data_IF_134467129599
#
_entry.id   IF_134467129599
#
_cell.length_a   1.000
_cell.length_b   1.000
_cell.length_c   1.000
_cell.angle_alpha   90.00
_cell.angle_beta   90.00
_cell.angle_gamma   90.00
#
_symmetry.space_group_name_H-M   'P 1'
#
loop_
_entity.id
_entity.type
_entity.pdbx_description
1 polymer ?
#
# COMPACT_ATOMS: atom_id res chain seq x y z
N UNK A 1 -24.09 -1.25 -8.40
CA UNK A 1 -23.51 -0.84 -9.38
C UNK A 1 -21.98 -1.90 -9.43
N UNK A 2 -21.46 -2.32 -10.30
CA UNK A 2 -20.73 -3.24 -10.33
C UNK A 2 -19.59 -2.64 -11.17
N UNK A 3 -18.33 -2.43 -10.60
CA UNK A 3 -16.94 -1.92 -11.10
C UNK A 3 -16.07 -3.06 -11.40
N UNK A 4 -15.52 -2.85 -12.60
CA UNK A 4 -14.80 -4.11 -13.07
C UNK A 4 -13.55 -3.19 -12.99
N UNK A 5 -12.60 -3.45 -11.96
CA UNK A 5 -11.15 -2.50 -11.80
C UNK A 5 -9.92 -3.35 -11.95
N UNK A 6 -8.82 -2.69 -12.53
CA UNK A 6 -7.44 -2.82 -12.46
C UNK A 6 -6.42 -2.08 -11.56
N UNK A 7 -5.63 -3.55 -11.20
CA UNK A 7 -4.18 -2.87 -10.30
C UNK A 7 -2.78 -3.45 -11.27
N UNK A 8 -2.22 -2.55 -11.33
CA UNK A 8 -0.68 -2.89 -11.99
C UNK A 8 0.25 -2.02 -11.97
N UNK A 9 0.09 -1.56 -10.98
CA UNK A 9 1.23 0.13 -10.22
C UNK A 9 2.86 -0.68 -10.08
N UNK A 10 2.84 -1.64 -9.95
CA UNK A 10 4.30 -2.75 -9.29
C UNK A 10 4.56 -4.02 -9.71
N UNK A 11 4.66 -5.00 -8.93
CA UNK A 11 4.79 -6.52 -9.45
C UNK A 11 4.01 -7.22 -8.98
N UNK A 12 2.23 -7.41 -8.19
CA UNK A 12 0.78 -7.32 -8.99
C UNK A 12 0.53 -7.25 -10.18
N UNK A 13 -0.34 -8.00 -10.80
CA UNK A 13 -1.34 -8.14 -11.60
C UNK A 13 -2.73 -8.64 -11.01
N UNK A 14 -3.86 -7.17 -10.85
CA UNK A 14 -5.21 -7.93 -10.25
C UNK A 14 -5.99 -7.11 -11.43
N UNK A 15 -7.22 -8.26 -11.85
CA UNK A 15 -8.44 -7.64 -11.64
C UNK A 15 -9.34 -8.17 -10.59
N UNK A 16 -10.51 -7.16 -10.71
CA UNK A 16 -11.37 -7.36 -9.56
C UNK A 16 -12.53 -6.74 -9.77
N UNK A 17 -14.05 -7.56 -9.20
CA UNK A 17 -15.31 -6.40 -9.85
C UNK A 17 -15.89 -6.58 -8.06
N UNK A 18 -15.91 -5.12 -7.78
CA UNK A 18 -16.48 -4.50 -6.56
C UNK A 18 -17.98 -3.91 -6.85
N UNK A 19 -18.99 -4.54 -6.07
CA UNK A 19 -20.12 -3.77 -6.13
C UNK A 19 -20.38 -2.69 -5.02
N UNK A 20 -20.99 -1.64 -5.32
CA UNK A 20 -21.28 -0.52 -4.55
C UNK A 20 -20.18 -0.18 -3.66
N UNK A 21 -18.96 -0.02 -3.99
CA UNK A 21 -17.33 0.08 -3.38
C UNK A 21 -17.49 -0.36 -2.14
N UNK A 22 -18.31 -1.41 -1.74
CA UNK A 22 -18.45 -2.17 -0.73
C UNK A 22 -17.86 -3.39 -0.60
N UNK A 23 -18.59 -3.99 -1.68
CA UNK A 23 -18.73 -6.11 -1.98
C UNK A 23 -17.60 -6.28 -2.64
N UNK A 24 -17.12 -6.93 -2.43
CA UNK A 24 -16.08 -7.95 -3.52
C UNK A 24 -16.93 -9.07 -3.53
N UNK A 25 -16.85 -9.20 -5.13
CA UNK A 25 -17.49 -9.95 -5.75
C UNK A 25 -16.40 -10.64 -6.09
N UNK A 26 -15.40 -10.38 -6.90
CA UNK A 26 -13.95 -11.35 -7.10
C UNK A 26 -13.09 -10.23 -7.07
N UNK A 27 -11.72 -11.16 -6.97
CA UNK A 27 -10.40 -10.13 -7.04
C UNK A 27 -9.51 -11.55 -7.24
N UNK A 28 -9.12 -11.53 -8.58
CA UNK A 28 -7.99 -12.06 -9.22
C UNK A 28 -6.38 -11.52 -9.10
N UNK A 29 -5.66 -12.03 -8.27
CA UNK A 29 -4.50 -11.87 -8.16
C UNK A 29 -3.32 -12.69 -8.85
N UNK A 30 -2.21 -12.17 -9.68
CA UNK A 30 -1.11 -12.55 -9.73
C UNK A 30 0.04 -11.30 -9.41
N UNK A 31 0.84 -12.33 -8.36
CA UNK A 31 2.04 -11.59 -7.85
C UNK A 31 3.12 -12.44 -8.83
N UNK A 32 4.46 -11.59 -9.06
CA UNK A 32 5.17 -11.66 -9.66
C UNK A 32 6.68 -11.94 -8.71
N UNK A 33 6.33 -11.87 -7.45
CA UNK A 33 7.38 -11.62 -6.26
C UNK A 33 8.38 -12.75 -6.50
N UNK A 34 8.04 -13.96 -6.32
CA UNK A 34 9.35 -15.57 -6.69
C UNK A 34 9.99 -14.44 -7.96
N UNK A 35 9.73 -14.22 -9.31
CA UNK A 35 10.30 -14.00 -10.28
C UNK A 35 11.25 -12.46 -9.41
N UNK A 36 11.09 -11.83 -8.97
CA UNK A 36 11.62 -10.61 -8.49
C UNK A 36 12.34 -11.17 -7.77
N UNK A 37 12.53 -11.92 -6.65
CA UNK A 37 13.18 -12.17 -5.63
C UNK A 37 14.63 -13.10 -6.18
N UNK A 38 14.38 -13.57 -7.76
CA UNK A 38 15.63 -13.76 -8.44
C UNK A 38 16.81 -12.74 -8.42
N UNK A 39 16.53 -11.26 -8.69
CA UNK A 39 17.17 -10.13 -8.64
C UNK A 39 16.96 -9.15 -7.48
N UNK A 40 16.67 -10.00 -6.73
CA UNK A 40 16.95 -9.44 -4.89
C UNK A 40 15.63 -8.20 -5.16
N UNK A 41 14.33 -7.53 -5.86
CA UNK A 41 13.72 -6.38 -5.83
C UNK A 41 12.81 -6.47 -7.49
N UNK A 42 12.22 -5.60 -7.62
CA UNK A 42 11.27 -5.49 -8.55
C UNK A 42 12.19 -5.14 -9.83
N UNK A 43 12.09 -5.52 -10.95
CA UNK A 43 12.61 -4.94 -11.72
C UNK A 43 11.84 -4.62 -12.97
N UNK A 44 11.87 -3.24 -13.45
CA UNK A 44 10.12 -2.50 -14.22
C UNK A 44 9.73 -3.00 -15.30
N UNK A 45 11.03 -3.63 -16.45
CA UNK A 45 10.09 -3.88 -17.42
C UNK A 45 10.11 -5.41 -17.50
N UNK A 46 10.67 -6.16 -16.74
CA UNK A 46 10.23 -7.35 -16.51
C UNK A 46 8.46 -7.46 -15.96
N UNK A 47 8.34 -6.78 -15.21
CA UNK A 47 7.15 -6.14 -14.30
C UNK A 47 6.01 -5.82 -15.44
N UNK A 48 6.17 -4.69 -16.65
CA UNK A 48 5.56 -4.49 -17.11
C UNK A 48 5.08 -5.40 -18.27
N UNK A 49 6.07 -6.58 -18.85
CA UNK A 49 5.71 -7.42 -19.73
C UNK A 49 4.79 -8.21 -19.01
N UNK A 50 5.05 -8.51 -17.77
CA UNK A 50 4.26 -9.78 -17.09
C UNK A 50 2.94 -9.60 -17.13
N UNK A 51 2.82 -8.13 -16.84
CA UNK A 51 1.13 -7.47 -16.85
C UNK A 51 0.67 -7.32 -18.16
N UNK A 52 1.10 -7.56 -19.00
CA UNK A 52 1.13 -7.84 -20.63
C UNK A 52 0.38 -9.24 -20.76
N UNK A 53 0.70 -10.17 -20.00
CA UNK A 53 0.80 -11.30 -20.57
C UNK A 53 -0.35 -11.60 -19.40
N UNK A 54 -0.40 -11.30 -18.46
CA UNK A 54 -1.43 -11.31 -17.76
C UNK A 54 -2.72 -10.80 -17.22
N UNK A 55 -2.65 -9.61 -17.71
CA UNK A 55 -3.95 -8.88 -17.20
C UNK A 55 -5.27 -9.42 -17.73
N UNK A 56 -4.98 -9.83 -19.35
CA UNK A 56 -6.33 -10.28 -19.87
C UNK A 56 -7.43 -11.40 -19.24
N UNK A 57 -6.18 -12.41 -18.99
CA UNK A 57 -6.88 -13.85 -18.26
C UNK A 57 -7.21 -13.66 -16.81
N UNK A 58 -6.91 -12.49 -16.01
CA UNK A 58 -6.77 -12.06 -15.13
C UNK A 58 -8.59 -11.63 -14.69
N UNK A 59 -8.82 -11.14 -15.73
CA UNK A 59 -10.45 -10.32 -16.50
C UNK A 59 -10.99 -11.59 -16.53
N UNK A 60 -10.77 -12.46 -17.24
CA UNK A 60 -11.82 -13.17 -17.83
C UNK A 60 -12.00 -14.25 -16.47
N UNK A 61 -11.04 -14.56 -15.46
CA UNK A 61 -11.02 -15.24 -14.21
C UNK A 61 -11.96 -13.93 -13.01
N UNK A 62 -11.40 -12.96 -13.16
CA UNK A 62 -12.48 -12.05 -11.95
C UNK A 62 -14.11 -12.19 -12.51
N UNK A 63 -14.78 -11.67 -13.65
CA UNK A 63 -15.94 -12.00 -14.26
C UNK A 63 -16.42 -13.21 -13.96
N UNK A 64 -15.90 -14.74 -14.02
CA UNK A 64 -16.04 -16.00 -14.32
C UNK A 64 -16.53 -15.95 -12.45
N UNK A 65 -15.75 -15.75 -11.65
CA UNK A 65 -15.92 -15.64 -9.97
C UNK A 65 -16.60 -14.92 -9.65
N UNK A 66 -16.89 -14.01 -10.04
CA UNK A 66 -18.10 -12.77 -9.82
C UNK A 66 -19.51 -13.29 -10.22
N UNK A 67 -19.58 -14.51 -11.18
CA UNK A 67 -20.54 -15.02 -11.73
C UNK A 67 -21.32 -14.00 -12.83
N UNK A 68 -20.45 -12.75 -12.79
CA UNK A 68 -21.05 -11.53 -14.02
C UNK A 68 -20.12 -11.99 -15.78
N UNK A 69 -21.22 -11.03 -16.48
CA UNK A 69 -20.73 -11.03 -17.58
C UNK A 69 -20.60 -9.19 -17.91
N UNK A 70 -19.72 -9.66 -19.10
CA UNK A 70 -19.16 -7.80 -19.32
C UNK A 70 -20.04 -7.09 -19.74
N UNK A 71 -21.93 -7.51 -19.58
CA UNK A 71 -22.53 -6.62 -20.37
C UNK A 71 -23.04 -6.29 -18.30
N UNK A 72 -22.69 -6.76 -17.63
CA UNK A 72 -23.23 -6.80 -16.05
C UNK A 72 -21.96 -5.55 -15.56
N UNK A 73 -21.29 -5.33 -16.44
CA UNK A 73 -20.27 -4.25 -15.86
C UNK A 73 -21.00 -2.80 -16.33
N UNK A 74 -20.82 -2.07 -15.08
CA UNK A 74 -20.99 -0.37 -15.06
C UNK A 74 -20.17 1.02 -15.33
N UNK A 75 -18.74 0.32 -14.55
CA UNK A 75 -17.65 1.27 -15.13
C UNK A 75 -16.32 0.60 -15.15
N UNK A 76 -15.33 1.14 -15.39
CA UNK A 76 -13.93 0.30 -15.26
C UNK A 76 -13.25 1.35 -14.39
N UNK A 77 -13.17 0.83 -13.53
CA UNK A 77 -11.88 1.62 -12.67
C UNK A 77 -9.76 1.15 -13.31
N UNK A 78 -9.50 2.12 -12.68
CA UNK A 78 -7.82 1.39 -12.84
C UNK A 78 -6.98 2.49 -12.16
N UNK A 79 -5.65 2.01 -11.58
CA UNK A 79 -4.77 2.57 -11.17
C UNK A 79 -4.33 3.65 -12.42
N UNK A 80 -3.82 4.82 -11.82
CA UNK A 80 -3.46 5.46 -13.48
C UNK A 80 -1.83 6.54 -12.50
N UNK A 81 -1.83 6.40 -11.29
CA UNK A 81 -0.58 6.71 -10.88
C UNK A 81 -0.84 6.54 -8.91
N UNK A 82 0.25 6.83 -8.45
CA UNK A 82 1.46 6.64 -8.94
C UNK A 82 1.82 5.03 -9.09
N UNK A 83 3.34 5.25 -9.40
CA UNK A 83 4.02 3.19 -9.74
C UNK A 83 4.99 3.22 -10.92
N UNK A 84 5.29 1.96 -11.22
CA UNK A 84 6.10 1.75 -12.34
C UNK A 84 5.64 2.13 -13.75
N UNK A 85 5.95 3.11 -14.28
CA UNK A 85 5.19 3.94 -15.47
C UNK A 85 5.00 2.76 -16.73
N UNK A 86 5.93 1.94 -17.36
CA UNK A 86 5.89 0.97 -17.52
C UNK A 86 4.63 -0.02 -17.28
N UNK A 87 4.70 -0.17 -16.20
CA UNK A 87 3.54 -1.38 -15.53
C UNK A 87 2.15 -0.62 -15.21
N UNK A 88 2.04 0.90 -14.81
CA UNK A 88 0.77 1.58 -14.62
C UNK A 88 0.15 2.01 -16.37
N UNK A 89 1.06 2.29 -17.15
CA UNK A 89 0.75 2.13 -18.44
C UNK A 89 0.16 0.91 -19.24
N UNK A 90 0.21 -0.23 -18.79
CA UNK A 90 -0.13 -1.53 -19.11
C UNK A 90 -1.59 -1.08 -18.53
N UNK A 91 -1.99 -0.98 -17.29
CA UNK A 91 -3.08 -1.21 -16.75
C UNK A 91 -4.29 -0.27 -17.20
N UNK A 92 -3.60 1.05 -17.43
CA UNK A 92 -4.32 2.34 -18.39
C UNK A 92 -5.02 2.08 -19.72
N UNK A 93 -3.90 1.69 -20.63
CA UNK A 93 -4.59 1.19 -22.12
C UNK A 93 -5.09 -0.07 -21.85
N UNK A 94 -5.24 -0.80 -21.31
CA UNK A 94 -6.15 -2.07 -20.83
C UNK A 94 -6.94 -1.50 -20.38
N UNK A 95 -7.41 -0.95 -19.43
CA UNK A 95 -9.03 -0.45 -18.68
C UNK A 95 -9.25 0.40 -19.67
N UNK A 96 -8.75 1.54 -20.60
CA UNK A 96 -9.32 2.17 -21.81
C UNK A 96 -9.87 1.47 -22.92
N UNK A 97 -8.90 0.33 -23.17
CA UNK A 97 -9.73 -0.55 -24.57
C UNK A 97 -10.84 -1.43 -23.65
N UNK A 98 -11.07 -1.90 -22.45
CA UNK A 98 -12.27 -2.20 -21.54
C UNK A 98 -13.08 -1.42 -21.70
N UNK A 99 -13.06 -0.02 -21.28
CA UNK A 99 -13.89 0.84 -21.08
C UNK A 99 -14.53 1.50 -22.27
N UNK A 100 -13.95 1.30 -23.18
CA UNK A 100 -14.12 1.55 -24.38
C UNK A 100 -15.31 0.71 -25.46
N UNK A 101 -14.86 -0.63 -25.06
CA UNK A 101 -15.61 -1.71 -25.99
C UNK A 101 -16.76 -1.88 -25.07
N UNK A 102 -16.71 -1.87 -23.78
CA UNK A 102 -18.06 -2.02 -22.86
C UNK A 102 -19.12 -0.89 -23.24
N UNK A 103 -18.84 0.35 -23.73
CA UNK A 103 -19.38 1.51 -23.60
C UNK A 103 -19.45 2.38 -22.28
N UNK A 104 -18.52 2.09 -21.20
CA UNK A 104 -19.25 2.52 -19.51
C UNK A 104 -17.87 3.36 -19.53
N UNK A 105 -18.10 4.13 -18.50
CA UNK A 105 -17.34 5.10 -17.89
C UNK A 105 -15.84 4.59 -17.56
N UNK A 106 -14.27 5.42 -17.76
CA UNK A 106 -13.25 4.96 -16.88
C UNK A 106 -13.18 5.79 -16.15
N UNK A 107 -12.89 5.40 -15.17
CA UNK A 107 -12.22 5.76 -14.21
C UNK A 107 -10.83 5.99 -13.34
N UNK A 108 -10.24 6.90 -13.28
CA UNK A 108 -9.09 7.02 -12.44
C UNK A 108 -9.05 6.98 -10.86
N UNK A 109 -8.52 6.47 -11.29
CA UNK A 109 -8.05 5.78 -9.15
C UNK A 109 -6.73 6.38 -8.94
N UNK A 110 -5.83 6.82 -8.25
CA UNK A 110 -4.47 7.14 -7.30
C UNK A 110 -4.34 5.81 -6.04
N UNK A 111 -3.38 5.22 -6.54
CA UNK A 111 -2.85 3.78 -5.75
C UNK A 111 -3.35 3.86 -4.12
N UNK A 112 -2.80 5.01 -3.60
CA UNK A 112 -2.98 5.14 -2.07
C UNK A 112 -4.15 5.22 -2.16
N UNK A 113 -4.68 6.14 -2.45
CA UNK A 113 -6.46 6.07 -2.05
C UNK A 113 -7.30 5.34 -2.55
N UNK A 114 -7.13 3.85 -3.46
CA UNK A 114 -6.96 2.52 -3.43
C UNK A 114 -6.38 1.84 -2.01
N UNK A 115 -5.25 1.94 -1.79
CA UNK A 115 -5.41 1.56 -0.24
C UNK A 115 -5.75 1.52 1.22
N UNK A 116 -6.33 2.85 0.88
CA UNK A 116 -7.01 3.67 2.21
C UNK A 116 -8.80 2.46 1.94
N UNK A 117 -8.93 2.99 0.79
CA UNK A 117 -10.38 2.42 0.26
C UNK A 117 -10.32 1.20 0.79
N UNK A 118 -9.39 -0.21 0.34
CA UNK A 118 -9.44 -0.94 1.32
C UNK A 118 -9.93 -1.61 2.20
N UNK A 119 -9.75 -0.61 3.66
CA UNK A 119 -10.53 -0.78 4.50
C UNK A 119 -12.50 -0.32 4.73
N UNK A 120 -12.57 0.25 3.92
CA UNK A 120 -14.27 0.45 3.27
C UNK A 120 -14.62 -1.04 2.82
N UNK A 121 -14.04 -2.17 2.07
CA UNK A 121 -14.23 -3.47 2.22
C UNK A 121 -14.49 -4.58 3.25
N UNK A 122 -13.02 -3.93 4.02
CA UNK A 122 -13.20 -4.93 5.77
C UNK A 122 -14.10 -4.77 6.53
N UNK A 123 -14.94 -2.90 6.38
CA UNK A 123 -15.52 -2.67 7.40
C UNK A 123 -16.53 -1.50 6.58
N UNK A 124 -17.72 -2.13 7.10
CA UNK A 124 -19.27 -1.86 5.69
C UNK A 124 -19.54 -0.17 6.66
N UNK A 125 -18.94 -0.20 8.04
CA UNK A 125 -19.81 1.22 8.61
C UNK A 125 -18.28 2.27 8.63
N UNK A 126 -17.40 1.75 8.34
CA UNK A 126 -16.18 2.90 8.37
C UNK A 126 -17.04 3.58 7.34
N UNK A 127 -16.56 5.48 7.79
CA UNK A 127 -16.86 6.43 7.07
C UNK A 127 -15.99 7.37 7.24
N UNK A 128 -15.43 8.26 6.41
CA UNK A 128 -15.12 9.38 6.99
C UNK A 128 -15.69 9.94 7.68
N UNK A 129 -15.33 11.52 8.48
CA UNK A 129 -14.61 11.80 8.59
C UNK A 129 -12.93 10.74 9.25
N UNK A 130 -12.09 10.36 8.91
CA UNK A 130 -10.86 9.34 9.68
C UNK A 130 -9.43 10.35 9.48
N UNK A 131 -8.37 9.79 10.12
CA UNK A 131 -7.04 9.68 9.71
C UNK A 131 -6.60 8.25 9.04
N UNK A 132 -6.27 8.32 8.46
CA UNK A 132 -5.30 7.05 7.69
C UNK A 132 -3.83 7.37 7.55
N UNK A 133 -3.28 6.06 8.14
CA UNK A 133 -1.74 6.09 8.00
C UNK A 133 -1.38 4.90 6.97
N UNK A 134 -1.15 5.06 5.38
CA UNK A 134 -1.26 4.58 4.30
C UNK A 134 0.60 4.21 4.68
N UNK A 135 0.90 2.49 4.39
CA UNK A 135 2.43 2.54 4.44
C UNK A 135 2.35 1.04 3.40
N UNK A 136 3.31 1.45 2.19
CA UNK A 136 3.24 0.18 1.25
C UNK A 136 4.71 0.40 0.89
N UNK A 137 5.33 -0.20 -0.16
CA UNK A 137 6.52 -0.13 -0.83
C UNK A 137 6.97 1.13 -1.22
N UNK A 138 6.35 1.65 -1.74
CA UNK A 138 6.93 3.13 -2.37
C UNK A 138 6.19 4.50 -1.57
N UNK A 139 4.92 4.20 -0.57
CA UNK A 139 4.55 5.46 -0.28
C UNK A 139 4.43 4.79 1.83
N UNK A 140 4.92 6.09 2.53
CA UNK A 140 4.57 6.75 3.95
C UNK A 140 4.16 7.71 3.93
N UNK A 141 2.48 7.55 4.32
CA UNK A 141 2.13 8.77 4.44
C UNK A 141 0.88 8.69 5.25
N UNK A 142 0.79 10.02 6.28
CA UNK A 142 -0.51 10.56 7.07
C UNK A 142 -0.89 11.18 6.50
N UNK A 143 -2.57 10.92 6.42
CA UNK A 143 -3.61 11.58 5.75
C UNK A 143 -4.84 12.10 6.28
N UNK A 144 -5.70 12.96 6.30
CA UNK A 144 -6.84 13.29 6.96
C UNK A 144 -7.42 13.26 5.68
N UNK A 145 -8.28 12.21 6.11
CA UNK A 145 -9.64 11.47 4.70
C UNK A 145 -10.60 12.83 5.58
N UNK A 146 -10.91 13.60 5.04
CA UNK A 146 -11.91 14.41 5.16
C UNK A 146 -13.46 13.77 4.77
N UNK A 147 -13.35 12.80 3.83
CA UNK A 147 -14.24 12.64 2.61
C UNK A 147 -14.16 11.44 1.93
N UNK A 148 -14.95 10.67 0.97
CA UNK A 148 -14.34 9.38 0.25
C UNK A 148 -13.34 10.01 -1.15
N UNK A 149 -13.28 10.89 -1.81
CA UNK A 149 -12.70 11.66 -2.39
C UNK A 149 -11.60 12.86 -2.09
N UNK A 150 -11.83 13.89 -0.58
CA UNK A 150 -10.99 14.32 -0.17
C UNK A 150 -10.60 14.15 0.97
N UNK A 151 -9.11 13.88 0.74
CA UNK A 151 -7.68 13.87 1.18
C UNK A 151 -7.17 15.07 1.37
N UNK A 152 -6.18 15.15 2.68
CA UNK A 152 -4.89 15.87 2.21
C UNK A 152 -4.25 14.93 3.80
N UNK A 153 -2.53 15.31 2.84
CA UNK A 153 -1.29 14.65 3.17
C UNK A 153 -0.60 15.32 4.55
N UNK A 154 -0.52 15.00 5.65
CA UNK A 154 -0.66 15.88 6.80
C UNK A 154 1.09 15.98 7.05
N UNK A 155 1.75 14.59 6.52
CA UNK A 155 2.88 13.75 6.97
C UNK A 155 3.34 12.88 5.78
N UNK A 156 4.39 13.05 5.46
CA UNK A 156 4.92 12.14 4.67
C UNK A 156 6.35 11.88 4.91
N UNK A 157 6.81 10.50 4.42
CA UNK A 157 8.48 10.11 4.37
C UNK A 157 9.65 11.22 3.21
N UNK A 158 10.21 11.85 3.73
CA UNK A 158 11.43 12.38 3.34
C UNK A 158 12.61 11.65 2.52
N UNK A 159 12.37 10.08 2.56
CA UNK A 159 13.29 9.15 2.07
C UNK A 159 12.84 7.95 1.63
N UNK A 160 13.28 7.08 1.55
CA UNK A 160 12.80 5.86 1.77
C UNK A 160 11.37 5.30 2.04
N UNK A 161 10.54 5.23 1.30
CA UNK A 161 9.32 4.16 2.50
C UNK A 161 9.54 3.30 3.27
N UNK A 162 8.38 3.36 4.02
CA UNK A 162 9.04 2.10 5.12
C UNK A 162 9.28 0.84 4.94
N UNK A 163 7.67 0.35 3.82
CA UNK A 163 8.48 -0.77 2.77
C UNK A 163 9.56 -1.14 2.45
N UNK A 164 9.90 -0.39 1.56
CA UNK A 164 11.31 -0.15 1.18
C UNK A 164 12.65 0.00 1.58
N UNK A 165 12.35 0.38 3.12
CA UNK A 165 13.38 0.27 4.05
C UNK A 165 13.36 -1.60 4.69
N UNK A 166 12.21 -2.17 4.88
CA UNK A 166 11.72 -3.04 5.52
C UNK A 166 12.67 -4.51 4.13
N UNK A 167 12.30 -4.08 3.06
CA UNK A 167 12.87 -4.76 1.61
C UNK A 167 14.33 -4.80 1.91
N UNK A 168 14.74 -3.56 2.00
CA UNK A 168 16.84 -3.19 2.28
C UNK A 168 17.27 -3.73 3.44
N UNK A 169 16.60 -3.47 4.53
CA UNK A 169 17.23 -4.05 5.47
C UNK A 169 16.89 -6.00 5.64
N UNK A 170 15.66 -6.50 5.25
CA UNK A 170 15.82 -7.93 5.00
C UNK A 170 16.92 -8.22 3.90
N UNK A 171 17.07 -7.36 3.25
CA UNK A 171 18.32 -8.03 2.10
C UNK A 171 19.65 -8.42 2.69
N UNK A 172 20.11 -7.31 3.93
CA UNK A 172 21.13 -7.38 4.55
C UNK A 172 20.96 -8.32 5.31
N UNK A 173 20.57 -8.90 5.97
CA UNK A 173 20.18 -9.73 6.68
C UNK A 173 20.10 -11.46 5.83
N UNK A 174 20.40 -11.09 5.13
CA UNK A 174 20.09 -11.91 3.75
C UNK A 174 18.91 -13.04 3.83
N UNK A 175 17.32 -12.10 4.03
CA UNK A 175 15.97 -12.81 3.69
C UNK A 175 15.98 -12.19 2.60
N UNK A 176 14.37 -13.08 2.36
CA UNK A 176 13.87 -13.35 0.77
C UNK A 176 12.91 -11.54 0.60
N UNK A 177 13.11 -11.87 -0.96
CA UNK A 177 12.30 -10.50 -1.08
C UNK A 177 10.52 -10.92 -1.67
N UNK A 178 9.79 -10.63 -1.06
CA UNK A 178 9.37 -8.83 -0.39
C UNK A 178 10.06 -9.43 0.91
N UNK A 179 10.62 -8.20 1.68
CA UNK A 179 11.34 -8.23 2.92
C UNK A 179 10.35 -8.06 4.05
N UNK A 180 9.33 -7.55 4.22
CA UNK A 180 8.38 -7.36 5.47
C UNK A 180 7.42 -8.61 6.06
N UNK A 181 7.37 -9.78 5.35
CA UNK A 181 7.22 -11.20 5.93
C UNK A 181 8.20 -11.44 6.67
N UNK A 182 8.84 -11.35 5.51
CA UNK A 182 10.59 -12.53 6.28
C UNK A 182 10.86 -12.17 7.55
N UNK A 183 11.16 -10.23 7.82
CA UNK A 183 11.31 -9.91 8.88
C UNK A 183 10.24 -9.77 10.20
N UNK A 184 9.13 -9.78 9.86
CA UNK A 184 8.47 -10.07 11.03
C UNK A 184 8.51 -11.68 11.41
N UNK A 185 8.31 -11.74 11.05
CA UNK A 185 8.57 -13.72 11.57
C UNK A 185 9.90 -14.16 12.21
N UNK A 186 11.14 -13.21 11.79
CA UNK A 186 12.22 -12.97 12.77
C UNK A 186 12.35 -12.67 13.72
N UNK A 187 11.45 -11.65 13.53
CA UNK A 187 11.40 -10.51 14.74
C UNK A 187 10.55 -11.24 15.74
N UNK A 188 9.84 -11.98 15.46
CA UNK A 188 8.90 -12.80 16.32
C UNK A 188 9.90 -14.15 17.30
N UNK A 189 10.54 -14.03 16.96
CA UNK A 189 11.79 -15.15 17.17
C UNK A 189 12.96 -14.18 18.83
N UNK A 190 12.68 -13.13 18.91
CA UNK A 190 13.34 -12.32 19.69
C UNK A 190 12.59 -11.48 20.20
N UNK A 191 12.60 -11.55 22.06
CA UNK A 191 12.20 -9.97 22.40
C UNK A 191 12.66 -8.84 22.23
N UNK A 192 13.77 -8.70 21.18
CA UNK A 192 14.52 -7.26 20.91
C UNK A 192 15.00 -7.28 22.09
N UNK A 193 15.50 -5.52 22.08
CA UNK A 193 15.93 -4.67 23.03
C UNK A 193 17.59 -4.96 23.36
N UNK A 194 18.70 -5.69 22.07
CA UNK A 194 20.05 -5.52 22.35
C UNK A 194 20.59 -4.29 20.99
N UNK A 195 19.58 -4.12 20.52
CA UNK A 195 20.35 -2.87 19.57
C UNK A 195 19.28 -1.86 19.39
N UNK A 196 20.05 -0.16 19.57
CA UNK A 196 19.71 0.83 19.84
C UNK A 196 20.10 1.15 17.88
N UNK A 197 18.22 1.33 17.43
CA UNK A 197 18.52 2.42 16.31
C UNK A 197 17.76 3.65 16.47
N UNK A 198 18.52 4.68 15.50
CA UNK A 198 18.45 5.58 15.58
C UNK A 198 17.16 6.36 15.09
N UNK A 199 16.63 7.37 15.72
CA UNK A 199 15.25 7.47 15.61
C UNK A 199 15.84 9.47 14.59
N UNK A 200 15.09 9.11 13.28
CA UNK A 200 14.53 10.44 12.64
C UNK A 200 13.89 11.22 13.60
N UNK A 201 14.56 12.74 13.00
CA UNK A 201 14.24 14.23 13.24
C UNK A 201 14.03 14.89 11.84
N UNK A 202 12.97 15.46 11.69
CA UNK A 202 12.87 16.53 10.18
C UNK A 202 12.40 17.63 11.00
N UNK A 203 13.32 18.47 11.20
CA UNK A 203 13.32 19.57 11.25
C UNK A 203 11.58 20.23 10.32
N UNK A 204 11.20 21.09 11.49
CA UNK A 204 10.23 22.16 10.73
C UNK A 204 8.98 21.52 10.30
N UNK A 205 8.99 19.96 10.37
CA UNK A 205 8.06 18.87 9.87
C UNK A 205 7.83 17.69 10.48
N UNK A 206 7.10 17.86 12.14
CA UNK A 206 6.68 16.94 13.14
C UNK A 206 6.07 16.08 12.28
N UNK A 207 5.41 16.40 11.68
CA UNK A 207 4.53 14.66 11.11
C UNK A 207 5.20 14.14 9.82
N UNK A 208 6.35 14.74 9.34
CA UNK A 208 7.22 13.78 8.46
C UNK A 208 7.94 13.03 9.13
N UNK A 209 8.31 12.01 8.11
CA UNK A 209 9.29 10.57 8.66
C UNK A 209 10.73 10.50 8.10
N UNK A 210 11.53 9.75 8.11
CA UNK A 210 12.23 9.83 7.52
C UNK A 210 13.40 7.81 7.79
N UNK A 211 13.36 7.13 6.95
CA UNK A 211 13.59 5.65 7.26
C UNK A 211 14.81 5.51 6.21
N UNK A 212 15.63 6.56 6.20
CA UNK A 212 17.44 6.02 5.23
C UNK A 212 18.19 5.61 6.71
N UNK A 213 18.13 6.40 7.53
CA UNK A 213 18.63 5.67 8.79
C UNK A 213 18.55 4.71 8.93
N UNK A 214 17.96 3.98 9.26
CA UNK A 214 17.67 2.56 9.77
C UNK A 214 17.99 1.85 9.19
N UNK A 215 17.89 2.26 7.98
CA UNK A 215 18.34 0.80 6.88
C UNK A 215 20.25 1.18 6.74
N UNK A 216 20.85 2.23 6.83
CA UNK A 216 21.92 2.64 6.92
C UNK A 216 22.76 2.04 8.98
N UNK A 217 22.39 2.32 9.42
CA UNK A 217 22.10 1.55 10.73
C UNK A 217 22.29 0.05 10.88
N UNK A 218 21.54 -1.10 10.35
CA UNK A 218 21.08 -2.46 9.87
C UNK A 218 22.31 -2.57 9.22
N UNK A 219 23.03 -2.09 7.96
CA UNK A 219 24.32 -2.34 6.82
C UNK A 219 25.32 -1.81 8.15
N UNK A 220 25.17 -0.86 8.67
CA UNK A 220 26.45 -1.09 10.00
C UNK A 220 26.78 -1.67 10.67
N UNK A 221 25.69 -2.35 11.46
CA UNK A 221 25.83 -2.93 12.37
C UNK A 221 26.18 -4.64 12.22
N UNK A 222 25.44 -5.37 10.70
CA UNK A 222 26.10 -6.30 9.82
C UNK A 222 27.28 -6.28 9.33
N UNK A 223 27.61 -5.20 9.28
CA UNK A 223 29.46 -5.14 8.44
C UNK A 223 30.66 -5.25 9.49
N UNK A 224 30.02 -4.84 10.75
CA UNK A 224 30.67 -4.63 12.17
C UNK A 224 30.89 -5.80 12.92
N UNK A 225 29.90 -6.81 12.82
CA UNK A 225 29.90 -8.11 13.18
C UNK A 225 30.64 -8.43 12.43
N UNK A 226 30.52 -8.55 11.06
CA UNK A 226 31.41 -9.05 10.06
C UNK A 226 32.61 -8.79 10.37
N UNK A 227 33.67 -7.98 10.57
CA UNK A 227 34.44 -7.58 10.55
C UNK A 227 35.02 -7.99 12.23
N UNK A 228 34.49 -8.09 12.79
CA UNK A 228 35.10 -7.97 14.27
C UNK A 228 35.43 -10.11 14.17
N UNK A 229 33.97 -10.66 13.56
CA UNK A 229 33.88 -12.28 13.60
C UNK A 229 33.16 -12.18 14.62
N UNK A 230 32.52 -11.48 14.74
CA UNK A 230 31.34 -11.59 16.37
C UNK A 230 29.90 -12.08 15.40
N UNK A 231 29.30 -13.13 16.07
CA UNK A 231 27.79 -13.56 15.45
C UNK A 231 26.80 -12.44 15.49
N UNK A 232 26.23 -12.38 14.46
CA UNK A 232 25.20 -11.05 14.52
C UNK A 232 23.77 -11.63 14.84
N UNK A 233 23.08 -11.41 16.39
CA UNK A 233 21.64 -11.70 16.35
C UNK A 233 20.38 -11.15 15.72
N UNK A 234 20.47 -12.01 14.69
CA UNK A 234 19.59 -11.51 13.65
C UNK A 234 17.78 -11.24 13.87
N UNK A 235 17.82 -12.34 14.70
CA UNK A 235 16.66 -11.89 15.48
C UNK A 235 15.95 -11.06 16.13
N UNK A 236 17.05 -10.39 16.76
CA UNK A 236 16.61 -9.44 17.99
C UNK A 236 16.92 -8.34 17.04
N UNK A 237 17.92 -8.36 15.78
CA UNK A 237 18.11 -7.12 15.18
C UNK A 237 16.52 -6.79 14.00
N UNK A 238 16.31 -8.11 13.66
CA UNK A 238 14.94 -7.81 13.36
C UNK A 238 13.99 -7.25 13.94
N UNK A 239 13.84 -7.83 15.21
CA UNK A 239 12.46 -7.19 16.11
C UNK A 239 12.95 -5.25 16.76
N UNK A 240 13.90 -4.94 16.89
CA UNK A 240 14.41 -3.64 17.01
C UNK A 240 14.32 -2.71 16.08
N UNK A 241 14.56 -3.49 14.74
CA UNK A 241 14.30 -2.46 13.68
C UNK A 241 12.61 -2.40 13.02
N UNK A 242 11.92 -3.58 13.52
CA UNK A 242 10.72 -3.67 13.61
C UNK A 242 9.85 -2.49 14.35
N UNK A 243 10.50 -2.29 15.61
CA UNK A 243 9.90 -1.60 16.55
C UNK A 243 10.77 0.01 16.40
N UNK A 244 11.53 0.28 15.95
CA UNK A 244 12.16 1.59 15.26
C UNK A 244 11.01 1.90 14.70
N UNK A 245 11.12 1.66 13.11
CA UNK A 245 9.74 1.64 12.17
C UNK A 245 8.38 2.09 13.19
N UNK A 246 7.88 1.25 13.96
CA UNK A 246 6.84 1.32 14.82
C UNK A 246 6.66 2.78 15.43
N UNK A 247 8.02 3.12 15.82
CA UNK A 247 8.33 4.38 17.02
C UNK A 247 8.43 5.56 15.80
N UNK A 248 8.67 5.48 14.42
CA UNK A 248 8.44 6.44 13.69
C UNK A 248 7.32 6.76 13.37
N UNK A 249 6.32 6.01 13.03
CA UNK A 249 5.24 5.85 12.82
C UNK A 249 3.90 6.14 13.63
N UNK A 250 4.05 5.50 14.60
CA UNK A 250 2.51 5.44 15.53
C UNK A 250 2.18 6.91 16.11
N UNK A 251 3.40 7.06 16.74
CA UNK A 251 3.55 8.53 17.97
C UNK A 251 3.21 9.97 16.63
N UNK A 252 3.37 9.88 15.22
CA UNK A 252 3.31 10.80 14.71
C UNK A 252 1.55 11.02 13.88
N UNK A 253 1.13 9.48 13.36
CA UNK A 253 -0.11 9.01 13.56
C UNK A 253 -1.18 9.53 14.36
N UNK A 254 -0.95 9.34 15.91
CA UNK A 254 -1.67 10.21 16.98
C UNK A 254 -1.16 10.91 17.25
N UNK A 255 -0.56 11.88 17.02
CA UNK A 255 -0.41 13.19 16.61
C UNK A 255 -1.02 14.11 15.93
N UNK A 256 -0.74 13.30 14.84
CA UNK A 256 -2.17 14.13 13.83
C UNK A 256 -3.82 13.66 14.10
N UNK A 257 -3.73 12.77 14.41
CA UNK A 257 -5.28 12.67 14.75
C UNK A 257 -5.69 13.45 15.78
N UNK A 258 -5.01 13.69 16.54
CA UNK A 258 -4.61 14.57 17.54
C UNK A 258 -5.01 16.04 17.22
N UNK A 259 -4.65 16.45 16.46
CA UNK A 259 -4.72 18.03 15.89
C UNK A 259 -5.58 18.32 14.79
N UNK A 260 -6.21 16.98 14.18
CA UNK A 260 -7.25 17.21 13.23
C UNK A 260 -8.48 16.71 14.40
N UNK A 261 -8.08 16.41 15.53
CA UNK A 261 -9.65 15.93 16.12
C UNK A 261 -10.12 14.65 15.62
N UNK A 262 -9.43 13.49 14.92
CA UNK A 262 -9.97 12.19 14.69
C UNK A 262 -9.86 11.56 15.74
N UNK A 263 -10.70 10.97 15.62
CA UNK A 263 -11.33 9.80 16.89
C UNK A 263 -11.33 8.66 16.44
N UNK A 264 -10.99 8.19 15.19
CA UNK A 264 -11.19 6.97 13.70
C UNK A 264 -9.59 7.24 13.15
N UNK A 265 -9.00 5.99 13.68
CA UNK A 265 -7.88 6.05 12.68
C UNK A 265 -7.70 3.95 11.83
N UNK A 266 -7.21 4.54 10.55
CA UNK A 266 -7.44 3.32 9.93
C UNK A 266 -5.71 2.95 9.00
N UNK A 267 -5.48 2.01 9.06
CA UNK A 267 -4.32 1.70 8.68
C UNK A 267 -4.30 0.99 6.85
N UNK A 268 -3.52 1.57 6.65
CA UNK A 268 -3.29 0.77 5.11
C UNK A 268 -2.18 0.22 4.28
N UNK A 269 -2.15 -0.60 3.46
CA UNK A 269 -0.84 -0.79 2.71
C UNK A 269 -0.44 -2.00 3.15
N UNK A 270 0.93 -2.40 2.55
CA UNK A 270 1.29 -3.48 3.11
C UNK A 270 1.96 -3.72 4.26
N UNK A 271 3.03 -2.85 4.39
CA UNK A 271 3.33 -2.58 6.17
C UNK A 271 2.43 -2.50 7.17
N UNK A 272 1.33 -2.57 6.87
CA UNK A 272 -0.10 -2.47 7.65
C UNK A 272 -0.63 -4.10 8.51
N UNK A 273 0.11 -4.84 7.37
CA UNK A 273 0.05 -6.20 8.38
C UNK A 273 1.11 -6.79 9.08
N UNK A 274 2.23 -6.03 9.15
CA UNK A 274 3.61 -6.08 10.49
C UNK A 274 2.89 -5.84 11.79
N UNK A 275 2.99 -7.32 12.27
CA UNK A 275 2.36 -7.47 13.69
C UNK A 275 2.83 -6.54 14.81
N UNK A 276 4.30 -5.87 14.79
CA UNK A 276 4.72 -4.54 16.00
C UNK A 276 3.84 -3.58 15.87
N UNK A 277 3.79 -3.46 14.28
CA UNK A 277 3.07 -1.55 13.84
C UNK A 277 1.48 -2.04 14.59
N UNK A 278 1.09 -3.22 14.29
CA UNK A 278 -0.83 -3.05 14.53
C UNK A 278 -0.93 -3.42 15.99
N UNK A 279 0.49 -3.87 17.24
CA UNK A 279 -0.14 -3.56 18.11
C UNK A 279 0.26 -2.62 18.73
N UNK A 280 1.29 -1.55 18.20
CA UNK A 280 1.56 -0.69 19.33
C UNK A 280 0.48 0.51 18.40
N UNK A 281 -0.24 0.51 17.24
CA UNK A 281 -1.53 1.17 16.81
C UNK A 281 -2.30 0.89 18.07
N UNK A 282 -2.69 -0.42 18.23
CA UNK A 282 -3.52 -0.71 18.56
C UNK A 282 -3.75 -0.31 20.59
N UNK A 283 -2.24 -0.23 20.66
CA UNK A 283 -2.10 0.04 21.89
C UNK A 283 -2.57 1.61 22.36
N UNK A 284 -2.05 2.37 21.58
CA UNK A 284 -1.92 4.00 21.51
C UNK A 284 -3.35 4.38 21.44
N UNK A 285 -4.08 3.49 20.33
CA UNK A 285 -5.54 4.09 20.08
C UNK A 285 -6.29 3.55 21.50
N UNK A 286 -5.93 2.49 21.88
CA UNK A 286 -6.72 1.87 23.34
C UNK A 286 -6.42 3.12 24.40
N UNK A 287 -5.13 3.75 24.70
CA UNK A 287 -4.71 4.30 25.61
C UNK A 287 -5.42 6.13 25.44
N UNK A 288 -5.83 6.09 24.22
CA UNK A 288 -6.31 7.20 23.51
C UNK A 288 -7.90 7.22 23.75
N UNK A 289 -8.38 6.25 23.83
CA UNK A 289 -9.73 6.30 23.25
C UNK A 289 -10.57 6.17 21.75
N UNK A 290 -9.22 5.91 20.89
CA UNK A 290 -9.55 5.55 19.55
C UNK A 290 -10.25 4.77 18.43
N UNK A 291 -10.85 4.56 18.05
CA UNK A 291 -10.85 3.57 17.18
C UNK A 291 -10.35 3.34 16.07
N UNK A 292 -9.79 1.53 16.33
CA UNK A 292 -8.65 1.81 15.29
C UNK A 292 -9.31 0.52 13.72
N UNK A 293 -9.13 0.78 12.80
CA UNK A 293 -9.50 -0.40 11.62
C UNK A 293 -8.36 -0.87 11.08
N UNK A 294 -8.11 -1.63 11.38
CA UNK A 294 -7.09 -2.64 10.78
C UNK A 294 -7.45 -4.01 9.71
N UNK A 295 -7.14 -3.66 8.08
CA UNK A 295 -8.01 -4.52 7.73
C UNK A 295 -7.06 -6.06 7.55
N UNK A 296 -7.93 -6.82 6.90
CA UNK A 296 -7.28 -8.43 7.28
C UNK A 296 -5.96 -8.36 6.24
N UNK A 297 -5.13 -9.24 6.77
CA UNK A 297 -3.82 -9.46 5.69
C UNK A 297 -3.89 -9.39 3.94
N UNK A 298 -5.29 -10.35 3.91
CA UNK A 298 -5.49 -10.04 2.62
C UNK A 298 -6.13 -8.67 1.96
N UNK A 299 -6.37 -7.67 2.45
CA UNK A 299 -6.02 -6.52 1.93
C UNK A 299 -5.29 -5.52 2.27
N UNK A 300 -4.06 -6.10 2.92
CA UNK A 300 -3.02 -4.87 2.84
C UNK A 300 -2.38 -5.04 1.42
N UNK A 301 -1.78 -5.78 0.87
CA UNK A 301 -1.00 -5.84 0.11
C UNK A 301 -1.79 -5.12 -1.35
N UNK A 302 -1.14 -4.64 -2.63
CA UNK A 302 -1.99 -3.97 -3.92
C UNK A 302 -2.89 -5.56 -4.60
N UNK A 303 -4.30 -4.80 -4.95
CA UNK A 303 -5.58 -5.97 -5.24
C UNK A 303 -6.27 -5.14 -6.30
N UNK A 304 -6.65 -5.58 -6.63
CA UNK A 304 -7.72 -5.12 -7.92
C UNK A 304 -9.31 -4.51 -7.03
N UNK A 305 -10.00 -5.13 -5.83
CA UNK A 305 -10.80 -4.84 -4.93
C UNK A 305 -10.87 -3.69 -4.48
N UNK A 306 -9.41 -3.19 -3.90
CA UNK A 306 -8.92 -1.28 -3.59
C UNK A 306 -9.22 -0.61 -4.29
N UNK A 307 -9.01 -0.99 -5.83
CA UNK A 307 -9.24 0.29 -6.93
C UNK A 307 -10.72 0.24 -7.13
N UNK A 308 -11.66 -0.57 -7.06
CA UNK A 308 -12.74 -1.07 -7.73
C UNK A 308 -13.77 -0.14 -6.35
N UNK A 309 -13.30 -0.14 -5.06
CA UNK A 309 -13.63 0.31 -3.80
C UNK A 309 -13.61 1.83 -4.02
N UNK A 310 -12.19 2.56 -4.16
CA UNK A 310 -11.98 3.92 -4.55
C UNK A 310 -12.79 4.48 -5.61
N UNK A 311 -12.99 3.64 -6.55
CA UNK A 311 -13.51 3.67 -8.26
C UNK A 311 -14.72 4.35 -7.74
N UNK A 312 -15.85 3.49 -6.89
CA UNK A 312 -16.87 3.72 -6.56
C UNK A 312 -16.63 5.57 -6.44
N UNK A 313 -16.37 5.75 -5.22
CA UNK A 313 -16.63 6.93 -4.99
C UNK A 313 -15.99 7.78 -5.61
N UNK A 314 -14.94 7.67 -6.72
CA UNK A 314 -14.44 8.50 -7.30
C UNK A 314 -15.81 8.94 -8.68
N UNK A 315 -16.79 7.53 -8.92
CA UNK A 315 -17.76 7.80 -10.01
C UNK A 315 -18.72 8.41 -9.55
N UNK A 316 -19.10 8.29 -8.16
CA UNK A 316 -20.07 8.65 -7.65
C UNK A 316 -19.58 10.67 -7.30
N UNK A 317 -18.50 11.29 -7.18
CA UNK A 317 -18.00 11.94 -6.96
C UNK A 317 -18.09 12.96 -8.43
N UNK A 318 -18.25 12.33 -9.59
CA UNK A 318 -18.20 12.81 -11.12
C UNK A 318 -17.20 12.39 -11.60
N UNK A 319 -16.06 12.01 -11.01
CA UNK A 319 -14.59 12.01 -11.40
C UNK A 319 -14.43 10.99 -12.92
N UNK A 320 -14.37 11.10 -14.03
CA UNK A 320 -14.32 10.15 -14.77
C UNK A 320 -13.28 10.78 -15.90
N UNK A 321 -12.44 9.59 -16.46
CA UNK A 321 -11.43 10.46 -17.64
C UNK A 321 -11.82 9.81 -19.43
N UNK A 322 -11.80 10.47 -20.04
CA UNK A 322 -11.42 9.94 -21.45
C UNK A 322 -10.36 9.24 -21.50
N UNK A 323 -10.73 8.94 -23.01
CA UNK A 323 -9.75 7.91 -23.80
C UNK A 323 -8.11 8.29 -23.79
N UNK A 324 -7.65 9.98 -23.48
CA UNK A 324 -6.29 10.33 -23.41
C UNK A 324 -5.87 10.33 -21.82
N UNK A 325 -6.52 9.65 -20.76
CA UNK A 325 -6.26 9.61 -19.64
C UNK A 325 -4.05 8.94 -20.20
N UNK A 326 -3.94 9.09 -19.14
CA UNK A 326 -2.34 8.91 -19.17
C UNK A 326 -2.14 8.28 -17.81
N UNK A 327 -1.12 7.37 -17.84
CA UNK A 327 0.24 6.84 -16.84
C UNK A 327 0.86 7.73 -15.87
N UNK A 328 1.16 8.28 -14.83
CA UNK A 328 2.21 8.60 -13.86
C UNK A 328 2.77 7.83 -13.24
N UNK A 329 4.26 7.91 -13.41
CA UNK A 329 5.06 7.22 -12.22
C UNK A 329 4.85 7.94 -10.66
N UNK A 330 5.04 9.38 -10.73
CA UNK A 330 4.69 9.92 -9.34
C UNK A 330 3.38 10.78 -9.42
N UNK A 331 2.60 11.13 -8.34
CA UNK A 331 1.80 12.03 -8.15
C UNK A 331 1.62 12.53 -6.66
N UNK A 332 1.36 13.22 -6.14
CA UNK A 332 0.84 13.75 -5.27
C UNK A 332 -1.09 13.29 -5.25
N UNK A 333 -0.80 13.03 -3.65
CA UNK A 333 -2.12 12.20 -3.15
C UNK A 333 -3.49 13.18 -3.43
N UNK A 334 -3.13 15.00 -3.32
CA UNK A 334 -3.66 15.93 -2.94
C UNK A 334 -3.66 16.05 -5.09
N UNK A 335 -2.82 16.06 -5.45
CA UNK A 335 -3.20 16.90 -6.91
C UNK A 335 -3.51 15.14 -7.89
N UNK A 336 -5.08 16.13 -8.30
CA UNK A 336 -5.24 15.14 -9.08
C UNK A 336 -5.79 15.68 -10.60
N UNK A 337 -5.41 14.91 -11.90
CA UNK A 337 -5.51 15.43 -13.16
C UNK A 337 -6.16 14.27 -13.92
N UNK A 338 -7.24 14.74 -14.50
CA UNK A 338 -8.52 14.00 -14.90
C UNK A 338 -8.55 15.02 -16.27
#
# INVERSE_FOLDING_TARGET
MNILAFESSCDETAAAVVRDGRTVLSDAILSQADMHALYGGVVPEIASRKHVEAIAGLTDQALRDAGLTRKDIDAVAVTYAPGLIGAVLVGVSFAKSAAYALGVPLIPVHHVRGHIAANYLAFPELEPPLLALAMSGGNTLIVDVKGYTDMEVLGATRDDAAGECFDKAARVLGLPYPGGKPMDRLAAQSPGGKYVLPRAHVEGAPLDMSFSGLKTAVVNLAHNAQQKGEPLDAAALAHDFNQAVSDELVPRAMEAARLRGRTCIAAAGGVAANTIIRSDLQRACDRAGYRLYLPPLSLCGDNGAMIGAQGYYEYLAGRRAGLDLNAYATMELDDLFY
#
